data_IF_807595681971
#
_entry.id   IF_807595681971
#
_cell.length_a   1.000
_cell.length_b   1.000
_cell.length_c   1.000
_cell.angle_alpha   90.00
_cell.angle_beta   90.00
_cell.angle_gamma   90.00
#
_symmetry.space_group_name_H-M   'P 1'
#
loop_
_entity.id
_entity.type
_entity.pdbx_description
1 polymer ?
#
# COMPACT_ATOMS: atom_id res chain seq x y z
N UNK A 1 15.39 0.30 -27.63
CA UNK A 1 14.46 1.27 -27.45
C UNK A 1 13.54 0.23 -26.16
N UNK A 2 13.85 0.46 -24.90
CA UNK A 2 13.14 -0.01 -23.98
C UNK A 2 11.59 0.16 -24.46
N UNK A 3 10.73 -1.20 -24.83
CA UNK A 3 9.14 -0.66 -24.71
C UNK A 3 8.92 -0.95 -23.08
N UNK A 4 7.90 0.45 -23.08
CA UNK A 4 7.55 0.62 -21.87
C UNK A 4 6.30 -0.40 -21.77
N UNK A 5 6.33 -1.30 -21.36
CA UNK A 5 4.96 -1.99 -21.03
C UNK A 5 3.74 -1.64 -20.21
N UNK A 6 2.83 -1.84 -20.65
CA UNK A 6 1.64 -1.83 -20.17
C UNK A 6 0.53 -1.51 -18.72
N UNK A 7 1.41 -2.36 -17.90
CA UNK A 7 1.57 -1.91 -16.60
C UNK A 7 2.13 -0.75 -16.01
N UNK A 8 2.98 -0.12 -16.43
CA UNK A 8 3.91 1.54 -16.78
C UNK A 8 2.85 2.52 -16.14
N UNK A 9 1.84 2.56 -17.14
CA UNK A 9 0.85 3.94 -16.81
C UNK A 9 0.40 3.90 -15.82
N UNK A 10 -0.57 2.45 -15.33
CA UNK A 10 -1.33 2.16 -14.08
C UNK A 10 -0.58 2.27 -12.89
N UNK A 11 0.94 1.91 -13.37
CA UNK A 11 1.52 2.08 -12.08
C UNK A 11 1.87 3.43 -11.33
N UNK A 12 2.32 4.42 -12.63
CA UNK A 12 2.25 5.65 -12.33
C UNK A 12 1.06 6.57 -11.50
N UNK A 13 0.03 6.09 -12.63
CA UNK A 13 -1.39 6.45 -11.46
C UNK A 13 -1.71 6.26 -10.37
N UNK A 14 -0.99 4.99 -9.63
CA UNK A 14 -1.36 4.24 -8.41
C UNK A 14 -0.36 4.74 -7.42
N UNK A 15 0.61 5.56 -8.20
CA UNK A 15 1.97 6.66 -7.15
C UNK A 15 1.20 7.42 -6.91
N UNK A 16 0.60 8.29 -7.73
CA UNK A 16 -0.01 10.10 -7.36
C UNK A 16 -1.10 9.52 -6.49
N UNK A 17 -1.94 8.54 -6.62
CA UNK A 17 -3.00 8.34 -5.98
C UNK A 17 -2.40 7.67 -4.13
N UNK A 18 -1.59 7.28 -4.19
CA UNK A 18 -0.68 6.60 -3.17
C UNK A 18 -0.13 8.23 -2.49
N UNK A 19 0.33 9.15 -3.01
CA UNK A 19 0.83 10.42 -2.45
C UNK A 19 -0.33 11.06 -1.47
N UNK A 20 -1.63 10.85 -2.86
CA UNK A 20 -2.93 11.72 -2.08
C UNK A 20 -3.78 11.26 -0.54
N UNK A 21 -3.25 9.82 -0.83
CA UNK A 21 -4.14 9.11 0.20
C UNK A 21 -2.97 9.15 1.38
N UNK A 22 -1.96 9.44 1.37
CA UNK A 22 -0.96 9.61 2.58
C UNK A 22 -1.21 11.00 2.94
N UNK A 23 -1.26 12.15 2.13
CA UNK A 23 -1.60 13.35 2.72
C UNK A 23 -2.92 13.66 2.97
N UNK A 24 -3.61 13.34 2.73
CA UNK A 24 -5.56 13.63 3.00
C UNK A 24 -5.55 12.44 4.41
N UNK A 25 -4.85 11.83 4.29
CA UNK A 25 -4.86 10.99 5.94
C UNK A 25 -4.02 11.40 7.09
N UNK A 26 -2.72 12.04 6.55
CA UNK A 26 -2.08 13.44 7.45
C UNK A 26 -2.89 14.45 7.97
N UNK A 27 -3.37 15.27 6.96
CA UNK A 27 -4.28 16.22 7.14
C UNK A 27 -5.45 15.95 7.94
N UNK A 28 -6.52 14.70 7.92
CA UNK A 28 -7.45 14.14 8.92
C UNK A 28 -7.51 13.97 10.34
N UNK A 29 -6.01 13.13 10.19
CA UNK A 29 -5.07 12.47 11.77
C UNK A 29 -5.28 14.29 12.73
N UNK A 30 -4.97 15.09 11.96
CA UNK A 30 -5.28 16.33 13.35
C UNK A 30 -6.52 16.78 13.25
N UNK A 31 -7.40 16.46 13.19
CA UNK A 31 -9.31 16.80 12.96
C UNK A 31 -10.16 15.86 13.81
N UNK A 32 -9.53 14.47 13.72
CA UNK A 32 -10.22 13.18 14.64
C UNK A 32 -9.26 11.89 14.42
N UNK A 33 -10.42 11.39 15.80
CA UNK A 33 -9.82 10.04 15.75
C UNK A 33 -9.09 9.07 14.92
N UNK A 34 -7.71 8.58 14.98
CA UNK A 34 -7.52 7.74 13.75
C UNK A 34 -9.03 6.61 13.48
N UNK A 35 -9.30 6.03 14.20
CA UNK A 35 -10.51 4.88 14.01
C UNK A 35 -11.40 5.84 13.42
N UNK A 36 -11.94 6.60 13.28
CA UNK A 36 -12.66 7.37 12.63
C UNK A 36 -12.72 7.57 11.30
N UNK A 37 -11.37 8.20 11.00
CA UNK A 37 -10.58 8.33 9.44
C UNK A 37 -10.67 6.73 8.98
N UNK A 38 -10.53 6.24 9.65
CA UNK A 38 -10.19 4.81 9.34
C UNK A 38 -11.68 4.22 8.65
N UNK A 39 -12.77 4.61 9.40
CA UNK A 39 -13.70 3.98 9.10
C UNK A 39 -14.73 4.90 7.77
N UNK A 40 -14.31 6.28 7.73
CA UNK A 40 -14.66 7.25 6.42
C UNK A 40 -13.86 7.07 5.39
N UNK A 41 -12.07 6.15 5.50
CA UNK A 41 -11.29 5.97 4.35
C UNK A 41 -11.95 4.51 3.86
N UNK A 42 -12.75 3.68 5.03
CA UNK A 42 -13.25 2.52 4.64
C UNK A 42 -14.33 3.09 3.51
N UNK A 43 -15.24 3.60 3.84
CA UNK A 43 -16.36 4.28 3.08
C UNK A 43 -15.78 4.71 1.54
N UNK A 44 -14.60 5.48 1.66
CA UNK A 44 -13.94 5.86 0.44
C UNK A 44 -13.52 4.75 -0.66
N UNK A 45 -13.57 3.30 0.06
CA UNK A 45 -12.79 2.00 -0.20
C UNK A 45 -13.88 1.08 -0.79
N UNK A 46 -14.84 1.31 -0.12
CA UNK A 46 -16.66 0.72 -0.74
C UNK A 46 -16.51 1.19 -1.95
N UNK A 47 -16.95 2.59 -1.76
CA UNK A 47 -17.63 3.47 -3.24
C UNK A 47 -16.76 2.57 -4.33
N UNK A 48 -14.97 2.71 -4.75
CA UNK A 48 -14.46 2.02 -5.46
C UNK A 48 -14.49 0.50 -5.45
N UNK A 49 -14.75 -0.44 -4.60
CA UNK A 49 -15.26 -1.32 -4.84
C UNK A 49 -17.01 -1.81 -5.31
N UNK A 50 -17.41 -1.02 -5.27
CA UNK A 50 -18.86 -0.96 -6.04
C UNK A 50 -18.41 -0.37 -7.48
N UNK A 51 -17.79 0.51 -7.64
CA UNK A 51 -17.48 1.12 -8.85
C UNK A 51 -16.36 0.05 -9.73
N UNK A 52 -15.62 -0.98 -9.10
CA UNK A 52 -15.32 -1.83 -9.66
C UNK A 52 -15.87 -3.44 -9.90
N UNK A 53 -17.44 -3.65 -9.07
CA UNK A 53 -18.18 -4.12 -9.62
C UNK A 53 -19.53 -3.98 -10.89
N UNK A 54 -19.28 -2.60 -10.76
CA UNK A 54 -20.62 -1.62 -11.96
C UNK A 54 -19.14 -2.34 -13.30
N UNK A 55 -18.12 -1.85 -13.12
CA UNK A 55 -16.85 -2.23 -14.27
C UNK A 55 -16.62 -3.53 -14.93
N UNK A 56 -16.99 -4.15 -13.76
CA UNK A 56 -16.82 -5.90 -14.05
C UNK A 56 -18.61 -6.18 -14.55
N UNK A 57 -19.62 -5.34 -15.10
CA UNK A 57 -21.04 -5.71 -15.52
C UNK A 57 -21.53 -6.83 -14.55
N UNK A 58 -21.39 -6.81 -13.11
CA UNK A 58 -21.81 -7.43 -12.04
C UNK A 58 -21.62 -8.94 -12.09
N UNK A 59 -20.50 -8.98 -12.85
CA UNK A 59 -20.26 -10.82 -12.72
C UNK A 59 -18.66 -10.75 -12.54
N UNK A 60 -18.42 -10.44 -11.32
CA UNK A 60 -17.06 -10.72 -10.36
C UNK A 60 -16.42 -12.59 -10.88
N UNK A 61 -15.70 -12.60 -10.71
CA UNK A 61 -14.60 -14.11 -10.91
C UNK A 61 -14.83 -14.84 -10.03
N UNK A 62 -15.42 -16.15 -9.85
CA UNK A 62 -15.88 -16.55 -8.63
C UNK A 62 -14.67 -18.12 -8.40
N UNK A 63 -13.49 -17.40 -7.76
CA UNK A 63 -12.59 -18.49 -7.67
C UNK A 63 -12.19 -18.24 -6.00
N UNK A 64 -12.49 -19.73 -5.09
CA UNK A 64 -12.56 -19.84 -3.38
C UNK A 64 -10.75 -19.16 -3.13
N UNK A 65 -9.86 -19.69 -3.99
CA UNK A 65 -8.62 -18.92 -3.45
C UNK A 65 -8.45 -17.53 -4.08
N UNK A 66 -8.94 -17.13 -4.99
CA UNK A 66 -8.90 -15.98 -5.29
C UNK A 66 -9.41 -14.80 -4.67
N UNK A 67 -10.88 -15.07 -3.94
CA UNK A 67 -11.70 -14.23 -3.03
C UNK A 67 -11.20 -14.65 -1.33
N UNK A 68 -10.32 -15.52 -1.00
CA UNK A 68 -9.60 -15.48 0.26
C UNK A 68 -8.39 -14.89 0.16
N UNK A 69 -7.45 -14.79 -1.17
CA UNK A 69 -6.44 -13.71 -1.00
C UNK A 69 -6.49 -12.22 -1.24
N UNK A 70 -7.94 -12.15 -1.88
CA UNK A 70 -8.60 -10.72 -2.18
C UNK A 70 -9.09 -10.23 -0.63
N UNK A 71 -9.56 -11.08 -0.35
CA UNK A 71 -10.49 -10.76 1.34
C UNK A 71 -9.14 -10.38 2.78
N UNK A 72 -8.13 -11.28 2.56
CA UNK A 72 -6.90 -11.42 3.21
C UNK A 72 -5.98 -9.89 2.62
N UNK A 73 -6.12 -9.55 1.28
CA UNK A 73 -5.44 -8.02 1.17
C UNK A 73 -6.44 -7.06 1.62
N UNK A 74 -7.69 -7.01 1.27
CA UNK A 74 -8.66 -6.34 2.54
C UNK A 74 -8.69 -5.77 3.78
N UNK A 75 -8.36 -7.11 4.68
CA UNK A 75 -8.38 -7.11 5.98
C UNK A 75 -6.79 -6.77 6.09
N UNK A 76 -5.84 -6.63 5.68
CA UNK A 76 -4.55 -6.55 5.71
C UNK A 76 -4.43 -4.83 5.65
N UNK A 77 -4.97 -4.30 4.61
CA UNK A 77 -5.36 -2.94 4.12
C UNK A 77 -5.72 -2.09 4.98
N UNK A 78 -6.89 -2.98 6.07
CA UNK A 78 -7.70 -1.88 6.55
C UNK A 78 -7.19 -1.58 8.03
N UNK A 79 -6.32 -3.02 8.53
CA UNK A 79 -5.76 -2.95 9.72
C UNK A 79 -4.61 -2.01 9.18
N UNK A 80 -3.68 -2.10 8.43
CA UNK A 80 -1.92 -0.86 8.40
C UNK A 80 -2.99 0.11 7.94
N UNK A 81 -3.23 0.59 7.60
CA UNK A 81 -4.70 2.02 7.90
C UNK A 81 -4.73 2.62 9.07
N UNK A 82 -4.96 1.58 9.82
CA UNK A 82 -5.40 2.11 11.34
C UNK A 82 -4.03 2.49 12.11
N UNK A 83 -3.03 1.52 11.87
CA UNK A 83 -1.76 1.80 12.40
C UNK A 83 -0.96 3.23 11.78
N UNK A 84 -0.97 3.16 10.45
CA UNK A 84 -0.49 4.07 9.92
C UNK A 84 -0.73 5.70 9.85
N UNK A 85 -2.33 5.64 10.06
CA UNK A 85 -3.21 7.18 10.61
C UNK A 85 -2.40 7.08 12.14
N UNK A 86 -2.72 6.36 12.97
CA UNK A 86 -2.21 6.14 14.76
C UNK A 86 -0.50 6.94 14.44
N UNK A 87 0.43 6.28 13.20
CA UNK A 87 1.95 6.90 13.23
C UNK A 87 2.05 8.59 13.00
N UNK A 88 0.84 8.61 12.00
CA UNK A 88 1.11 10.01 11.32
C UNK A 88 0.37 10.78 12.14
N UNK A 89 -0.30 11.00 13.57
CA UNK A 89 -1.28 11.15 13.86
C UNK A 89 0.00 11.79 15.53
N UNK A 90 0.92 10.80 15.83
CA UNK A 90 2.21 10.65 16.74
C UNK A 90 3.57 11.16 16.05
N UNK A 91 3.60 10.92 14.87
CA UNK A 91 4.76 11.08 14.43
C UNK A 91 4.74 12.09 13.28
N UNK A 92 5.81 12.77 12.78
CA UNK A 92 5.99 13.39 11.59
C UNK A 92 5.69 12.66 10.15
N UNK A 93 5.17 13.07 9.15
CA UNK A 93 3.84 12.83 7.91
C UNK A 93 5.12 12.30 6.95
N UNK A 94 5.83 12.88 6.61
CA UNK A 94 6.96 12.76 5.98
C UNK A 94 7.99 10.92 6.15
N UNK A 95 8.42 10.84 7.48
CA UNK A 95 9.53 9.82 7.82
C UNK A 95 8.13 8.76 8.20
N UNK A 96 6.96 8.75 8.54
CA UNK A 96 5.73 7.62 8.27
C UNK A 96 5.44 7.48 7.25
N UNK A 97 5.35 8.21 6.07
CA UNK A 97 4.93 7.57 4.84
C UNK A 97 6.13 6.89 4.16
N UNK A 98 7.54 7.35 4.86
CA UNK A 98 8.80 6.68 3.67
C UNK A 98 8.77 4.91 4.40
N UNK A 99 8.57 5.10 5.68
CA UNK A 99 9.00 4.25 6.55
C UNK A 99 7.88 3.14 5.63
N UNK A 100 6.56 3.41 5.67
CA UNK A 100 5.21 2.63 5.15
C UNK A 100 5.60 2.45 3.90
N UNK A 101 5.98 2.72 2.70
CA UNK A 101 6.44 2.72 1.92
C UNK A 101 7.53 1.68 0.91
N UNK A 102 8.14 1.65 2.03
CA UNK A 102 9.25 0.18 2.18
C UNK A 102 8.38 -1.04 2.41
N UNK A 103 6.84 -1.45 2.05
CA UNK A 103 6.55 -2.49 2.26
C UNK A 103 6.77 -3.58 1.37
N UNK A 104 6.99 -3.27 -0.26
CA UNK A 104 7.72 -4.26 -0.62
C UNK A 104 9.19 -4.71 -0.39
N UNK A 105 9.85 -4.37 0.79
CA UNK A 105 10.87 -5.21 1.29
C UNK A 105 10.34 -6.78 2.22
N UNK A 106 9.11 -6.34 2.32
CA UNK A 106 8.28 -7.18 3.39
C UNK A 106 7.82 -7.84 2.53
N UNK A 107 7.01 -7.78 1.11
CA UNK A 107 6.26 -9.05 -0.03
C UNK A 107 7.48 -8.98 -0.70
N UNK A 108 8.59 -8.79 -0.73
CA UNK A 108 10.00 -9.71 -1.16
C UNK A 108 10.07 -10.77 -0.07
N UNK A 109 10.37 -10.12 1.18
CA UNK A 109 10.85 -11.69 2.21
C UNK A 109 9.42 -12.81 2.33
N UNK A 110 8.22 -12.34 2.48
CA UNK A 110 7.10 -13.11 2.21
C UNK A 110 6.98 -14.04 1.02
N UNK A 111 7.61 -13.34 -0.17
CA UNK A 111 7.58 -13.80 -1.66
C UNK A 111 9.34 -15.01 -1.48
N UNK A 112 9.78 -14.82 -0.96
CA UNK A 112 10.89 -15.94 -0.57
C UNK A 112 10.54 -17.10 0.30
N UNK A 113 9.95 -16.69 1.48
CA UNK A 113 9.59 -17.30 2.77
C UNK A 113 8.28 -18.72 2.24
N UNK A 114 7.53 -17.99 1.35
CA UNK A 114 6.15 -18.71 0.41
C UNK A 114 6.82 -19.33 -0.69
N UNK A 115 6.43 -18.64 -1.58
CA UNK A 115 6.89 -18.87 -2.99
C UNK A 115 8.35 -19.45 -3.13
N UNK A 116 9.39 -19.68 -2.33
CA UNK A 116 10.51 -20.17 -2.07
C UNK A 116 11.63 -19.81 -3.73
N UNK A 117 11.11 -18.27 -4.15
CA UNK A 117 11.64 -17.70 -5.26
C UNK A 117 12.92 -17.58 -4.94
N UNK A 118 14.16 -17.99 -6.04
CA UNK A 118 15.84 -17.12 -5.77
C UNK A 118 15.59 -15.36 -5.57
N UNK A 119 16.58 -14.84 -4.47
CA UNK A 119 16.62 -13.46 -5.26
C UNK A 119 17.87 -13.57 -6.06
N UNK A 120 17.61 -12.21 -6.83
CA UNK A 120 18.64 -11.70 -7.66
C UNK A 120 19.53 -10.65 -6.83
N UNK A 121 20.93 -10.86 -7.09
CA UNK A 121 21.71 -9.98 -6.59
C UNK A 121 21.19 -8.65 -6.72
N UNK A 122 20.41 -8.02 -7.82
CA UNK A 122 20.29 -6.87 -7.98
C UNK A 122 18.99 -6.31 -7.34
N UNK A 123 18.04 -7.26 -6.62
CA UNK A 123 16.75 -7.01 -5.90
C UNK A 123 17.69 -7.34 -4.33
N UNK A 124 18.90 -7.86 -3.87
CA UNK A 124 18.84 -7.72 -2.59
C UNK A 124 19.92 -6.26 -2.39
N UNK A 125 20.84 -5.76 -3.44
CA UNK A 125 21.18 -4.54 -3.41
C UNK A 125 20.26 -3.91 -3.39
N UNK A 126 19.15 -3.77 -4.31
CA UNK A 126 17.92 -2.90 -3.83
C UNK A 126 17.63 -2.84 -2.58
N UNK A 127 17.20 -3.96 -2.12
CA UNK A 127 17.03 -3.32 -0.65
C UNK A 127 17.86 -3.01 0.13
N UNK A 128 19.32 -3.16 0.25
CA UNK A 128 20.48 -2.77 1.18
C UNK A 128 19.95 -1.28 0.67
N UNK A 129 20.06 -0.72 -0.41
CA UNK A 129 20.09 0.54 -0.72
C UNK A 129 18.92 1.28 -0.26
N UNK A 130 17.71 0.91 -0.66
CA UNK A 130 16.30 1.45 0.20
C UNK A 130 16.19 0.75 1.95
N UNK A 131 16.67 0.32 2.46
CA UNK A 131 16.94 0.18 4.05
C UNK A 131 18.11 1.09 4.25
N UNK A 132 19.25 1.75 3.59
CA UNK A 132 20.18 2.78 3.54
C UNK A 132 19.30 4.71 3.61
N UNK A 133 18.10 4.42 2.54
CA UNK A 133 17.65 5.49 2.27
C UNK A 133 16.41 5.95 3.57
N UNK A 134 15.78 4.64 3.87
CA UNK A 134 15.12 4.68 5.32
C UNK A 134 15.40 5.51 6.35
N UNK A 135 16.66 4.81 6.92
CA UNK A 135 17.81 5.19 7.97
C UNK A 135 18.04 6.97 7.63
N UNK A 136 18.41 6.98 6.43
CA UNK A 136 18.74 8.35 5.93
C UNK A 136 17.48 9.27 6.38
N UNK A 137 16.49 9.08 6.24
CA UNK A 137 15.02 9.90 6.04
C UNK A 137 14.62 10.04 7.50
N UNK A 138 14.78 8.81 8.02
CA UNK A 138 14.66 8.48 10.07
C UNK A 138 15.48 9.82 10.51
N UNK A 139 16.60 9.71 10.38
CA UNK A 139 17.11 10.74 11.11
C UNK A 139 17.00 12.17 11.17
N UNK A 140 15.41 12.88 10.64
CA UNK A 140 15.45 14.29 10.79
C UNK A 140 14.78 14.52 12.42
#
# INVERSE_FOLDING_TARGET
>A
MMTIGSWYYPSLIALCLYGAWGYWGARAANFINPLSITFYSSLGVLVSGVLALVLLNFKPELSVKGGLYGLLNGVASGVACIFFIIALRKGPAMPVVLITSMYPVITLLLSILFLKQGLSLKQTLGMVFAMIALILFSME
#
